data_IF_401386812188
#
_entry.id   IF_401386812188
#
_cell.length_a   1.000
_cell.length_b   1.000
_cell.length_c   1.000
_cell.angle_alpha   90.00
_cell.angle_beta   90.00
_cell.angle_gamma   90.00
#
_symmetry.space_group_name_H-M   'P 1'
#
loop_
_entity.id
_entity.type
_entity.pdbx_description
1 polymer ?
#
# COMPACT_ATOMS: atom_id res chain seq x y z
N UNK A 1 20.47 -26.11 -6.62
CA UNK A 1 19.81 -25.30 -6.10
C UNK A 1 18.37 -24.93 -6.75
N UNK A 2 17.48 -25.30 -5.46
CA UNK A 2 16.13 -25.38 -6.39
C UNK A 2 15.05 -23.92 -5.82
N UNK A 3 15.13 -23.85 -7.05
CA UNK A 3 14.46 -21.94 -7.26
C UNK A 3 12.75 -22.63 -6.51
N UNK A 4 12.59 -21.67 -5.91
CA UNK A 4 11.51 -21.19 -4.80
C UNK A 4 9.70 -21.39 -5.20
N UNK A 5 9.05 -22.12 -5.54
CA UNK A 5 7.81 -21.51 -5.85
C UNK A 5 7.52 -20.62 -5.27
N UNK A 6 7.25 -19.27 -5.71
CA UNK A 6 6.32 -18.38 -4.97
C UNK A 6 4.55 -18.08 -5.55
N UNK A 7 3.85 -18.79 -4.24
CA UNK A 7 2.46 -18.49 -4.16
C UNK A 7 1.85 -17.34 -3.75
N UNK A 8 1.13 -16.96 -5.23
CA UNK A 8 0.56 -15.45 -5.02
C UNK A 8 -1.12 -15.84 -4.88
N UNK A 9 -2.04 -15.30 -4.20
CA UNK A 9 -3.25 -15.27 -4.64
C UNK A 9 -3.56 -13.57 -4.64
N UNK A 10 -4.77 -13.50 -5.60
CA UNK A 10 -5.14 -12.09 -5.57
C UNK A 10 -6.58 -11.94 -5.08
N UNK A 11 -6.86 -10.54 -4.53
CA UNK A 11 -8.06 -9.94 -4.79
C UNK A 11 -8.15 -9.07 -6.21
N UNK A 12 -9.16 -8.80 -6.76
CA UNK A 12 -9.06 -8.03 -7.42
C UNK A 12 -8.34 -6.62 -7.74
N UNK A 13 -7.62 -6.69 -6.49
CA UNK A 13 -7.26 -5.26 -5.78
C UNK A 13 -6.03 -5.34 -5.61
N UNK A 14 -5.49 -6.53 -5.22
CA UNK A 14 -4.24 -6.71 -4.10
C UNK A 14 -3.38 -7.93 -4.39
N UNK A 15 -2.39 -7.69 -4.65
CA UNK A 15 -1.56 -9.38 -4.48
C UNK A 15 -0.78 -9.20 -3.87
N UNK A 16 -1.38 -11.12 -2.50
CA UNK A 16 -0.24 -11.13 -1.99
C UNK A 16 0.71 -11.70 -1.77
N UNK A 17 1.38 -12.38 -0.82
CA UNK A 17 3.01 -13.22 -1.08
C UNK A 17 3.24 -13.56 0.20
N UNK A 18 3.27 -14.74 0.70
CA UNK A 18 3.60 -15.12 2.07
C UNK A 18 4.48 -16.05 1.96
N UNK A 19 5.52 -15.21 3.35
CA UNK A 19 6.82 -15.64 3.57
C UNK A 19 7.21 -16.26 4.97
N UNK A 20 6.69 -18.03 4.98
CA UNK A 20 6.58 -18.81 6.06
C UNK A 20 7.76 -18.82 7.19
N UNK A 21 8.16 -19.14 6.50
CA UNK A 21 9.79 -19.49 7.97
C UNK A 21 10.83 -18.53 8.00
N UNK A 22 10.32 -16.87 7.87
CA UNK A 22 11.48 -15.92 7.69
C UNK A 22 11.94 -15.52 9.01
N UNK A 23 11.18 -15.87 10.77
CA UNK A 23 12.20 -15.29 11.87
C UNK A 23 12.24 -13.87 11.87
N UNK A 24 11.82 -13.04 11.02
CA UNK A 24 12.27 -11.62 11.27
C UNK A 24 11.23 -10.96 12.36
N UNK A 25 11.65 -10.03 12.67
CA UNK A 25 10.94 -8.62 13.62
C UNK A 25 9.83 -8.08 12.27
N UNK A 26 9.02 -7.69 13.13
CA UNK A 26 7.90 -6.83 11.75
C UNK A 26 8.76 -5.87 10.85
N UNK A 27 9.60 -5.11 11.95
CA UNK A 27 10.37 -4.09 10.90
C UNK A 27 11.46 -4.80 9.70
N UNK A 28 11.89 -5.93 10.08
CA UNK A 28 12.63 -6.61 9.09
C UNK A 28 11.97 -7.14 8.17
N UNK A 29 10.71 -7.58 8.65
CA UNK A 29 9.62 -8.26 7.32
C UNK A 29 9.22 -7.16 6.32
N UNK A 30 9.67 -5.93 6.88
CA UNK A 30 8.55 -4.10 6.38
C UNK A 30 10.02 -4.11 5.39
N UNK A 31 11.35 -4.33 5.67
CA UNK A 31 12.39 -3.95 4.95
C UNK A 31 12.78 -5.35 4.22
N UNK A 32 11.95 -6.53 4.42
CA UNK A 32 12.64 -7.65 3.77
C UNK A 32 11.24 -7.70 2.32
N UNK A 33 9.97 -7.13 2.41
CA UNK A 33 9.36 -6.55 1.63
C UNK A 33 9.63 -5.61 0.59
N UNK A 34 10.20 -4.26 1.13
CA UNK A 34 10.52 -3.22 0.41
C UNK A 34 11.88 -3.66 -0.39
N UNK A 35 12.71 -4.47 -0.24
CA UNK A 35 13.83 -4.94 -1.28
C UNK A 35 13.49 -5.78 -2.05
N UNK A 36 11.88 -6.54 -2.20
CA UNK A 36 11.59 -7.04 -3.51
C UNK A 36 10.45 -5.75 -3.83
N UNK A 37 10.35 -4.59 -3.83
CA UNK A 37 9.52 -3.69 -4.76
C UNK A 37 8.13 -3.64 -4.03
N UNK A 38 7.97 -4.91 -2.71
CA UNK A 38 6.88 -4.73 -2.40
C UNK A 38 6.34 -3.95 -0.99
N UNK A 39 5.12 -3.79 -0.45
CA UNK A 39 5.26 -3.73 1.14
C UNK A 39 5.02 -4.62 1.73
N UNK A 40 4.77 -4.37 3.44
CA UNK A 40 4.26 -5.50 4.24
C UNK A 40 2.88 -4.92 4.39
N UNK A 41 2.17 -6.26 4.42
CA UNK A 41 0.72 -6.40 3.79
C UNK A 41 -0.18 -5.39 4.45
N UNK A 42 -1.05 -4.55 4.18
CA UNK A 42 -2.73 -4.23 4.83
C UNK A 42 -4.07 -4.67 4.53
N UNK A 43 -4.70 -4.96 4.98
CA UNK A 43 -5.95 -5.69 5.05
C UNK A 43 -7.48 -4.34 5.03
N UNK A 44 -7.67 -3.83 4.19
CA UNK A 44 -9.16 -2.95 3.83
C UNK A 44 -10.34 -3.80 3.68
N UNK A 45 -10.57 -4.66 3.78
CA UNK A 45 -11.67 -5.30 3.06
C UNK A 45 -11.79 -7.00 3.52
N UNK A 46 -12.95 -7.19 3.58
CA UNK A 46 -13.59 -8.78 3.97
C UNK A 46 -12.87 -9.70 3.00
N UNK A 47 -12.85 -9.11 1.41
CA UNK A 47 -12.22 -9.88 0.45
C UNK A 47 -11.19 -10.15 0.34
N UNK A 48 -10.14 -8.94 0.91
CA UNK A 48 -8.88 -8.93 1.07
C UNK A 48 -8.53 -9.82 2.07
N UNK A 49 -9.12 -10.12 3.41
CA UNK A 49 -8.68 -10.67 4.57
C UNK A 49 -8.80 -12.44 3.96
N UNK A 50 -9.87 -12.65 2.74
CA UNK A 50 -9.64 -13.41 2.19
C UNK A 50 -8.62 -13.78 1.52
N UNK A 51 -8.36 -12.83 0.85
CA UNK A 51 -7.47 -13.31 -0.06
C UNK A 51 -6.01 -13.60 0.32
N UNK A 52 -5.68 -12.82 1.43
CA UNK A 52 -4.55 -12.89 2.87
C UNK A 52 -4.52 -14.42 3.66
N UNK A 53 -5.77 -15.24 3.40
CA UNK A 53 -6.34 -16.50 4.17
C UNK A 53 -5.85 -17.40 2.82
N UNK A 54 -5.92 -16.90 1.75
CA UNK A 54 -5.58 -18.04 0.35
C UNK A 54 -3.85 -18.18 0.57
N UNK A 55 -3.55 -16.77 0.62
CA UNK A 55 -2.03 -16.95 0.18
C UNK A 55 -1.17 -17.95 1.61
N UNK A 56 -1.60 -17.60 2.90
CA UNK A 56 -1.42 -18.32 3.86
C UNK A 56 -1.07 -20.17 3.64
N UNK A 57 -2.59 -20.56 3.46
CA UNK A 57 -3.06 -21.74 3.00
C UNK A 57 -2.20 -22.19 1.83
N UNK A 58 -1.83 -21.51 1.16
CA UNK A 58 -1.00 -21.47 -0.09
C UNK A 58 0.89 -22.41 -0.20
N UNK A 59 0.97 -21.37 1.31
CA UNK A 59 2.36 -22.13 2.10
C UNK A 59 1.94 -22.75 3.19
N UNK A 60 1.09 -23.52 2.81
CA UNK A 60 1.16 -24.64 4.34
C UNK A 60 1.23 -23.64 5.84
N UNK A 61 0.68 -22.47 5.93
CA UNK A 61 1.13 -21.56 6.86
C UNK A 61 0.05 -21.36 8.20
N UNK A 62 -0.93 -22.49 8.21
CA UNK A 62 -1.86 -22.76 9.15
C UNK A 62 -1.73 -22.83 10.92
N UNK A 63 -0.23 -23.19 11.04
CA UNK A 63 0.06 -23.35 12.42
C UNK A 63 0.83 -21.96 12.61
N UNK A 64 1.04 -21.08 11.99
CA UNK A 64 2.08 -19.71 11.77
C UNK A 64 1.15 -18.92 11.67
N UNK A 65 1.66 -17.75 12.55
CA UNK A 65 1.81 -16.78 12.79
C UNK A 65 2.25 -15.60 11.48
N UNK A 66 1.78 -14.51 10.85
CA UNK A 66 2.27 -13.91 9.56
C UNK A 66 2.19 -12.13 10.30
N UNK A 67 3.24 -11.79 10.42
CA UNK A 67 3.58 -9.96 10.28
C UNK A 67 2.43 -9.11 9.01
N UNK A 68 1.81 -8.27 9.52
CA UNK A 68 1.19 -7.61 8.45
C UNK A 68 1.79 -5.82 8.62
N UNK A 69 1.23 -5.04 7.44
CA UNK A 69 1.66 -3.90 8.25
C UNK A 69 1.22 -2.78 8.77
N UNK A 70 -0.20 -3.49 9.31
CA UNK A 70 -0.66 -2.38 10.21
C UNK A 70 0.08 -2.71 11.63
N UNK A 71 -0.49 -1.36 12.33
CA UNK A 71 -0.57 -1.08 13.25
C UNK A 71 -0.96 -0.76 14.61
N UNK A 72 -1.21 -1.00 15.74
CA UNK A 72 -2.36 -0.59 16.66
C UNK A 72 -1.51 0.46 17.83
N UNK A 73 -1.65 1.90 17.71
CA UNK A 73 -1.21 2.95 18.21
C UNK A 73 -2.26 3.19 19.55
N UNK A 74 -1.66 2.88 20.97
CA UNK A 74 -2.25 3.09 22.14
C UNK A 74 -1.94 2.82 23.06
N UNK A 75 -1.52 3.16 24.43
CA UNK A 75 -1.24 2.07 25.31
C UNK A 75 -2.51 1.66 25.81
N UNK A 76 -3.79 1.47 25.44
CA UNK A 76 -4.59 0.84 25.47
C UNK A 76 -4.92 -0.28 24.22
N UNK A 77 -5.75 -1.55 24.46
CA UNK A 77 -6.07 -2.60 23.54
C UNK A 77 -7.51 -2.04 22.82
N UNK A 78 -7.00 -0.80 21.76
CA UNK A 78 -7.75 0.01 21.26
C UNK A 78 -8.24 -0.68 19.11
N UNK A 79 -8.90 -1.50 19.60
CA UNK A 79 -9.62 -2.41 18.16
C UNK A 79 -10.12 -0.86 17.58
N UNK A 80 -9.72 -0.10 17.69
CA UNK A 80 -10.21 1.08 16.75
C UNK A 80 -9.06 2.20 16.24
N UNK A 81 -7.83 2.10 16.95
CA UNK A 81 -7.13 2.72 16.01
C UNK A 81 -5.83 1.82 15.90
N UNK A 82 -6.41 1.03 14.70
CA UNK A 82 -5.25 0.52 13.36
C UNK A 82 -4.89 1.49 12.96
N UNK A 83 -3.84 1.62 12.36
CA UNK A 83 -3.37 2.19 11.16
C UNK A 83 -2.60 1.43 10.24
N UNK A 84 -2.28 2.06 8.48
CA UNK A 84 -1.74 1.57 8.11
C UNK A 84 -0.08 1.56 8.13
N UNK A 85 0.93 1.39 6.92
CA UNK A 85 2.12 1.82 7.58
C UNK A 85 2.34 3.03 7.24
N UNK A 86 1.30 3.71 6.45
CA UNK A 86 1.19 5.12 6.44
C UNK A 86 0.90 6.17 7.04
N UNK A 87 0.42 5.77 8.61
CA UNK A 87 -0.36 6.10 9.72
C UNK A 87 -2.19 6.33 9.62
N UNK A 88 -2.39 6.25 8.59
CA UNK A 88 -4.12 6.08 8.12
C UNK A 88 -4.80 4.94 8.94
N UNK A 89 -5.84 5.47 9.39
CA UNK A 89 -6.73 4.83 10.09
C UNK A 89 -7.37 3.64 8.83
N UNK A 90 -7.21 2.34 9.97
CA UNK A 90 -8.31 1.25 8.81
C UNK A 90 -9.72 1.40 9.42
N UNK A 91 -10.91 1.38 8.74
CA UNK A 91 -11.98 1.10 8.84
C UNK A 91 -12.57 0.30 9.09
N UNK A 92 -11.58 -1.06 8.12
CA UNK A 92 -12.45 -2.56 8.42
C UNK A 92 -11.44 -3.39 9.15
N UNK A 93 -12.57 -4.14 10.10
CA UNK A 93 -12.32 -5.07 11.73
C UNK A 93 -12.23 -6.16 11.01
N UNK A 94 -10.68 -6.54 11.53
CA UNK A 94 -10.27 -7.91 11.35
C UNK A 94 -9.79 -8.82 12.05
N UNK A 95 -9.67 -8.07 13.70
CA UNK A 95 -9.74 -8.88 14.77
C UNK A 95 -10.43 -9.88 15.29
N UNK A 96 -9.79 -10.86 15.72
CA UNK A 96 -9.94 -11.98 16.93
C UNK A 96 -11.21 -11.67 17.82
N UNK A 97 -11.91 -12.32 17.70
CA UNK A 97 -12.93 -11.89 19.22
C UNK A 97 -11.98 -11.42 20.66
N UNK A 98 -11.47 -11.87 20.97
CA UNK A 98 -10.45 -12.02 21.76
C UNK A 98 -9.04 -10.73 21.66
N UNK A 99 -9.02 -10.05 20.71
CA UNK A 99 -7.90 -8.82 20.39
C UNK A 99 -8.30 -7.82 20.09
N UNK A 100 -7.58 -6.28 20.04
CA UNK A 100 -6.14 -6.63 20.34
C UNK A 100 -6.42 -7.05 22.05
N UNK A 101 -5.34 -7.05 23.21
CA UNK A 101 -5.65 -7.39 24.17
C UNK A 101 -4.45 -6.87 24.57
N UNK A 102 -3.43 -5.92 24.27
CA UNK A 102 -2.37 -5.22 24.89
C UNK A 102 -1.74 -6.51 26.04
N UNK A 103 -1.24 -7.64 25.89
CA UNK A 103 -1.06 -8.51 27.19
C UNK A 103 -0.06 -7.79 27.16
N UNK A 104 0.26 -6.69 28.63
CA UNK A 104 1.50 -6.22 28.94
C UNK A 104 1.48 -7.68 29.71
N UNK A 105 2.66 -8.30 30.26
CA UNK A 105 3.07 -9.06 31.57
C UNK A 105 2.06 -10.70 31.42
N UNK A 106 1.93 -11.10 29.83
CA UNK A 106 0.94 -12.35 30.16
C UNK A 106 1.55 -13.22 31.35
N UNK A 107 1.17 -13.98 32.19
CA UNK A 107 1.26 -15.15 33.42
C UNK A 107 2.17 -15.90 32.44
N UNK A 108 1.77 -16.78 31.15
CA UNK A 108 2.38 -17.83 31.04
C UNK A 108 3.49 -17.34 29.57
N UNK A 109 3.62 -16.32 29.52
CA UNK A 109 4.49 -15.56 28.46
C UNK A 109 5.43 -14.45 29.03
N UNK A 110 6.83 -15.00 29.70
CA UNK A 110 7.85 -14.20 30.28
C UNK A 110 8.48 -13.54 29.45
N UNK A 111 8.34 -13.33 28.47
CA UNK A 111 8.49 -12.40 26.82
C UNK A 111 7.80 -11.07 26.46
N UNK A 112 6.92 -11.19 27.78
CA UNK A 112 5.97 -9.97 27.36
C UNK A 112 6.32 -8.61 28.34
N UNK A 113 6.91 -8.70 29.07
CA UNK A 113 7.06 -8.31 30.33
C UNK A 113 7.89 -6.51 29.61
N UNK A 114 6.79 -5.72 30.28
CA UNK A 114 7.47 -4.24 30.02
C UNK A 114 7.35 -3.60 28.66
N UNK A 115 6.44 -4.63 27.53
CA UNK A 115 6.45 -4.24 26.05
C UNK A 115 4.69 -4.28 25.78
N UNK A 116 4.63 -3.14 24.97
CA UNK A 116 3.18 -3.61 24.61
C UNK A 116 2.87 -4.12 23.20
N UNK A 117 1.86 -4.80 23.06
CA UNK A 117 1.93 -5.07 21.74
C UNK A 117 1.27 -4.72 20.75
N UNK A 118 2.27 -2.84 20.20
CA UNK A 118 1.59 -2.65 18.77
C UNK A 118 1.66 -2.65 17.84
N UNK A 119 1.95 -3.87 17.31
CA UNK A 119 1.83 -4.59 16.26
C UNK A 119 1.47 -5.89 15.40
N UNK A 120 0.51 -5.82 14.38
CA UNK A 120 -0.69 -6.09 14.10
C UNK A 120 -0.06 -8.03 13.00
N UNK A 121 -0.29 -8.57 13.53
CA UNK A 121 -0.48 -10.05 12.86
C UNK A 121 -1.55 -11.26 12.73
N UNK A 122 -1.35 -12.09 11.71
CA UNK A 122 -2.23 -13.18 11.47
C UNK A 122 -2.24 -14.29 12.11
N UNK A 123 -2.45 -14.66 12.87
CA UNK A 123 -2.21 -16.93 12.70
C UNK A 123 -2.98 -17.37 12.01
N UNK A 124 -2.67 -18.52 11.20
CA UNK A 124 -3.81 -19.15 10.32
C UNK A 124 -4.81 -18.34 9.41
N UNK A 125 -5.70 -18.99 9.72
CA UNK A 125 -7.20 -18.05 9.71
C UNK A 125 -7.68 -17.61 10.77
N UNK A 126 -7.04 -17.24 12.33
CA UNK A 126 -7.88 -17.15 12.95
C UNK A 126 -8.27 -15.40 13.28
N UNK A 127 -7.68 -15.04 12.19
CA UNK A 127 -8.23 -13.47 12.29
C UNK A 127 -6.48 -12.25 13.15
N UNK A 128 -7.13 -11.26 12.95
CA UNK A 128 -5.52 -10.35 13.56
C UNK A 128 -5.36 -10.61 15.36
N UNK A 129 -4.40 -10.85 15.60
CA UNK A 129 -3.63 -10.89 16.90
C UNK A 129 -2.62 -9.51 16.82
N UNK A 130 -2.33 -8.72 17.79
CA UNK A 130 -2.02 -7.76 18.23
C UNK A 130 -0.29 -8.31 18.84
N UNK A 131 1.01 -8.23 18.82
CA UNK A 131 1.73 -8.98 19.11
C UNK A 131 3.22 -7.45 19.59
N UNK A 132 3.70 -7.98 20.01
CA UNK A 132 5.70 -7.22 20.44
C UNK A 132 6.14 -7.06 18.86
N UNK A 133 6.37 -6.30 18.60
CA UNK A 133 7.05 -5.50 17.25
C UNK A 133 8.45 -6.67 17.27
N UNK A 134 9.05 -7.03 17.76
CA UNK A 134 10.67 -7.48 18.16
C UNK A 134 10.31 -8.87 17.90
N UNK A 135 9.04 -9.58 17.93
CA UNK A 135 8.86 -11.12 18.18
C UNK A 135 9.61 -11.63 16.33
N UNK A 136 9.77 -12.89 16.72
CA UNK A 136 10.39 -13.29 15.68
C UNK A 136 9.82 -14.96 15.61
N UNK A 137 8.88 -15.54 16.50
CA UNK A 137 8.11 -16.23 16.41
C UNK A 137 6.50 -16.55 16.82
N UNK A 138 5.84 -17.71 16.12
CA UNK A 138 4.43 -17.53 16.17
C UNK A 138 3.59 -17.54 17.40
N UNK A 139 3.95 -18.50 18.46
CA UNK A 139 2.81 -18.93 19.23
C UNK A 139 4.10 -19.38 20.61
N UNK A 140 3.60 -20.27 21.50
CA UNK A 140 5.16 -20.23 22.70
C UNK A 140 5.89 -20.53 21.85
N UNK A 141 7.15 -20.18 22.97
CA UNK A 141 8.61 -19.70 22.51
C UNK A 141 9.06 -21.87 22.48
N UNK A 142 8.53 -22.25 23.31
CA UNK A 142 8.97 -23.62 23.30
C UNK A 142 8.64 -24.16 22.30
N UNK A 143 7.57 -24.16 21.10
CA UNK A 143 7.33 -24.65 20.22
C UNK A 143 7.98 -24.41 18.70
N UNK A 144 9.28 -23.15 19.07
CA UNK A 144 10.16 -22.79 18.24
C UNK A 144 9.34 -22.57 16.81
N UNK A 145 8.23 -22.13 16.34
CA UNK A 145 7.56 -22.19 14.94
C UNK A 145 7.83 -20.25 14.86
N UNK A 146 8.82 -19.84 13.52
CA UNK A 146 9.21 -19.10 13.17
C UNK A 146 8.05 -17.92 12.83
N UNK A 147 8.23 -17.24 13.26
CA UNK A 147 7.40 -15.78 12.30
C UNK A 147 7.57 -16.06 10.74
N UNK A 148 6.31 -15.52 10.23
CA UNK A 148 6.29 -15.36 8.39
C UNK A 148 5.62 -14.04 8.57
N UNK A 149 5.63 -13.44 7.16
CA UNK A 149 5.22 -12.21 7.15
C UNK A 149 4.80 -12.42 5.70
N UNK A 150 3.99 -11.75 5.48
CA UNK A 150 3.01 -11.07 4.20
C UNK A 150 3.25 -9.64 3.55
N UNK A 151 3.78 -9.87 2.57
CA UNK A 151 4.11 -8.79 1.61
C UNK A 151 2.46 -8.50 0.63
N UNK A 152 2.28 -7.27 0.31
CA UNK A 152 1.14 -6.38 -0.62
C UNK A 152 1.67 -6.37 -1.77
N UNK A 153 1.75 -6.17 -3.08
CA UNK A 153 1.79 -5.63 -4.04
C UNK A 153 0.36 -4.67 -4.31
N UNK A 154 0.44 -3.54 -3.94
CA UNK A 154 -1.22 -2.91 -4.57
C UNK A 154 -0.72 -1.31 -5.15
N UNK A 155 -1.18 -1.24 -6.40
CA UNK A 155 -1.77 -0.15 -7.27
C UNK A 155 -1.67 1.37 -6.38
N UNK A 156 -1.45 1.47 -4.93
CA UNK A 156 -1.76 2.51 -5.01
C UNK A 156 -0.96 3.98 -3.95
N UNK A 157 0.12 3.12 -3.88
CA UNK A 157 1.65 4.39 -3.99
C UNK A 157 2.76 4.26 -5.13
N UNK A 158 2.64 3.02 -5.58
CA UNK A 158 3.37 3.21 -6.99
C UNK A 158 2.73 4.04 -8.19
N UNK A 159 1.74 4.12 -8.03
CA UNK A 159 0.60 4.51 -9.34
C UNK A 159 0.58 5.87 -9.18
N UNK A 160 0.88 6.38 -8.14
CA UNK A 160 0.99 7.76 -7.58
C UNK A 160 2.10 9.01 -7.64
N UNK A 161 3.58 7.76 -7.28
CA UNK A 161 5.05 8.18 -7.44
C UNK A 161 5.35 7.80 -8.78
N UNK A 162 4.32 6.99 -9.53
CA UNK A 162 4.96 7.01 -11.42
C UNK A 162 4.08 8.73 -11.74
N UNK A 163 3.02 8.61 -11.52
CA UNK A 163 2.03 10.05 -11.50
C UNK A 163 3.26 11.24 -11.40
N UNK A 164 3.79 10.77 -10.02
CA UNK A 164 5.04 12.33 -10.24
C UNK A 164 6.23 12.28 -10.66
N UNK A 165 6.65 11.16 -11.11
CA UNK A 165 7.52 11.01 -11.92
C UNK A 165 7.58 11.26 -13.08
N UNK A 166 6.31 10.94 -13.74
CA UNK A 166 6.20 11.51 -15.23
C UNK A 166 6.08 13.21 -15.12
N UNK A 167 5.52 13.48 -14.61
CA UNK A 167 5.36 14.75 -14.30
C UNK A 167 6.32 15.87 -14.57
N UNK A 168 7.25 15.34 -13.15
CA UNK A 168 8.51 15.95 -13.06
C UNK A 168 9.67 15.31 -14.51
N UNK A 169 9.59 14.62 -15.40
CA UNK A 169 10.24 14.35 -16.22
C UNK A 169 10.18 15.27 -17.39
N UNK A 170 8.32 15.30 -17.62
CA UNK A 170 8.16 16.45 -18.48
C UNK A 170 8.72 18.12 -17.96
N UNK A 171 8.36 18.53 -16.97
CA UNK A 171 8.92 19.89 -16.67
C UNK A 171 10.22 20.18 -16.44
N UNK A 172 10.49 18.62 -15.92
CA UNK A 172 12.26 19.16 -16.15
C UNK A 172 12.87 19.33 -17.65
N UNK A 173 12.59 18.56 -18.75
CA UNK A 173 12.86 18.45 -19.75
C UNK A 173 12.31 19.02 -20.81
N UNK A 174 11.51 20.06 -21.01
CA UNK A 174 10.61 20.99 -21.60
C UNK A 174 10.38 22.23 -20.92
N UNK A 175 10.54 22.51 -19.81
CA UNK A 175 10.15 23.87 -19.03
C UNK A 175 11.80 24.57 -18.24
N UNK A 176 11.93 25.23 -18.30
CA UNK A 176 13.06 25.99 -17.31
C UNK A 176 13.01 25.55 -15.66
N UNK A 177 14.10 25.33 -15.34
CA UNK A 177 13.94 24.72 -13.99
C UNK A 177 13.42 25.85 -13.12
N UNK A 178 12.99 27.47 -12.90
CA UNK A 178 12.16 27.77 -12.19
C UNK A 178 10.44 27.67 -12.24
N UNK A 179 10.52 27.20 -13.76
CA UNK A 179 9.23 26.40 -13.71
C UNK A 179 8.87 25.24 -13.52
N UNK A 180 9.64 23.82 -13.17
CA UNK A 180 9.81 23.05 -13.10
C UNK A 180 9.35 22.94 -11.56
N UNK A 181 10.78 23.52 -10.84
CA UNK A 181 10.22 23.46 -9.51
C UNK A 181 9.49 24.52 -8.83
N UNK A 182 8.57 25.28 -9.51
CA UNK A 182 7.07 26.11 -8.57
C UNK A 182 5.92 24.73 -9.41
N UNK A 183 6.37 24.14 -10.02
CA UNK A 183 4.76 23.33 -10.14
C UNK A 183 5.01 22.16 -9.50
N UNK A 184 6.35 21.63 -9.37
CA UNK A 184 6.62 20.73 -8.18
C UNK A 184 5.76 21.32 -6.85
N UNK A 185 6.34 21.94 -6.52
CA UNK A 185 5.85 22.77 -4.99
C UNK A 185 4.63 23.11 -4.49
N UNK A 186 3.92 23.43 -5.92
CA UNK A 186 2.87 24.50 -5.70
C UNK A 186 1.44 23.41 -6.56
N UNK A 187 1.75 22.62 -6.90
CA UNK A 187 0.77 22.18 -7.62
C UNK A 187 1.14 20.52 -7.70
N UNK A 188 2.00 19.95 -8.10
CA UNK A 188 2.09 18.65 -8.04
C UNK A 188 2.29 17.89 -6.96
N UNK A 189 3.10 18.01 -5.88
CA UNK A 189 2.92 17.72 -4.59
C UNK A 189 1.95 17.79 -3.54
N UNK A 190 0.80 18.96 -3.37
CA UNK A 190 -0.17 18.73 -2.87
C UNK A 190 -1.26 18.34 -3.39
N UNK A 191 -1.29 17.91 -5.04
CA UNK A 191 -2.31 16.99 -5.60
C UNK A 191 -1.77 15.89 -5.19
N UNK A 192 -0.56 15.07 -5.37
CA UNK A 192 -0.13 13.91 -4.97
C UNK A 192 -0.99 13.05 -3.73
N UNK A 193 -0.81 14.49 -3.23
CA UNK A 193 -0.97 13.91 -1.67
C UNK A 193 -2.50 14.08 -1.23
N UNK A 194 -3.47 14.73 -2.10
CA UNK A 194 -4.79 14.38 -1.78
C UNK A 194 -5.22 13.26 -2.96
N UNK A 195 -4.54 13.21 -3.92
CA UNK A 195 -4.55 11.59 -4.47
C UNK A 195 -4.36 10.58 -4.04
N UNK A 196 -3.58 10.44 -3.45
CA UNK A 196 -3.31 9.35 -2.53
C UNK A 196 -4.24 9.33 -1.45
N UNK A 197 -4.95 10.32 -0.73
CA UNK A 197 -6.22 10.17 -0.20
C UNK A 197 -7.42 9.79 -1.35
N UNK A 198 -7.44 10.60 -1.69
CA UNK A 198 -8.87 9.65 -3.38
C UNK A 198 -9.02 8.81 -3.63
N UNK A 199 -7.44 7.96 -3.73
CA UNK A 199 -7.35 6.42 -4.28
C UNK A 199 -8.12 5.64 -3.08
N UNK A 200 -7.62 5.97 -2.02
CA UNK A 200 -8.81 5.11 -1.03
C UNK A 200 -10.57 5.45 -0.66
N UNK A 201 -10.86 5.68 -1.87
CA UNK A 201 -12.12 5.48 -1.94
C UNK A 201 -13.28 4.16 -1.80
N UNK A 202 -13.89 4.12 -0.95
CA UNK A 202 -14.52 2.84 -0.79
C UNK A 202 -15.06 2.47 -2.46
N UNK A 203 -15.20 3.28 -3.31
CA UNK A 203 -15.83 3.17 -4.53
C UNK A 203 -14.74 2.94 -5.69
N UNK A 204 -13.81 2.97 -5.36
CA UNK A 204 -12.36 2.72 -6.16
C UNK A 204 -12.08 1.68 -6.68
N UNK A 205 -12.30 1.33 -7.91
CA UNK A 205 -11.74 0.11 -8.54
C UNK A 205 -10.16 0.00 -8.44
N UNK A 206 -9.76 -0.78 -7.47
CA UNK A 206 -8.31 -1.15 -6.96
C UNK A 206 -7.46 -1.86 -7.87
N UNK A 207 -8.46 -3.06 -8.78
CA UNK A 207 -8.13 -3.49 -10.24
C UNK A 207 -7.80 -2.54 -11.71
N UNK A 208 -7.85 -1.65 -11.12
CA UNK A 208 -7.16 -0.76 -12.32
C UNK A 208 -5.92 -0.66 -12.39
N UNK A 209 -5.35 -1.70 -12.95
CA UNK A 209 -4.01 -1.25 -13.15
C UNK A 209 -3.28 -0.11 -13.90
N UNK A 210 -2.29 -0.03 -13.54
CA UNK A 210 -1.74 1.28 -14.09
C UNK A 210 -1.90 0.79 -15.87
N UNK A 211 -2.58 0.73 -17.15
CA UNK A 211 -2.29 0.50 -18.52
C UNK A 211 -1.43 1.15 -18.70
N UNK A 212 -0.25 1.26 -18.82
CA UNK A 212 0.94 1.48 -19.31
C UNK A 212 0.67 3.41 -19.74
N UNK A 213 1.15 4.29 -18.56
CA UNK A 213 1.05 5.61 -18.62
C UNK A 213 2.76 5.67 -19.59
N UNK A 214 2.14 6.22 -20.67
CA UNK A 214 3.19 6.54 -21.32
C UNK A 214 4.06 7.12 -21.19
N UNK A 215 5.55 6.79 -20.99
CA UNK A 215 7.34 6.81 -20.67
C UNK A 215 7.20 8.07 -21.04
N UNK A 216 7.73 9.34 -20.82
CA UNK A 216 7.73 10.67 -21.12
C UNK A 216 9.23 9.84 -22.57
N UNK A 217 8.97 10.65 -23.51
CA UNK A 217 9.96 10.81 -24.21
C UNK A 217 10.86 12.05 -24.46
N UNK A 218 11.75 12.32 -24.01
CA UNK A 218 12.90 13.67 -23.77
C UNK A 218 12.67 14.26 -24.64
N UNK A 219 13.16 13.46 -25.82
CA UNK A 219 13.87 14.04 -26.91
C UNK A 219 12.56 14.26 -28.28
N UNK A 220 11.16 14.05 -27.74
CA UNK A 220 9.71 14.56 -28.45
C UNK A 220 9.10 15.95 -28.43
N UNK A 221 8.19 15.67 -29.03
CA UNK A 221 8.02 17.30 -28.91
C UNK A 221 7.23 17.44 -27.32
N UNK A 222 7.36 18.52 -26.86
CA UNK A 222 6.39 18.85 -25.35
C UNK A 222 5.17 18.93 -25.30
N UNK A 223 4.44 19.22 -26.65
CA UNK A 223 2.76 19.44 -26.34
C UNK A 223 2.38 18.10 -26.54
N UNK A 224 2.76 17.62 -27.37
CA UNK A 224 2.31 15.98 -27.59
C UNK A 224 2.48 14.66 -26.41
N UNK A 225 3.90 14.78 -25.75
CA UNK A 225 4.64 14.45 -24.26
C UNK A 225 3.44 14.74 -23.28
N UNK A 226 3.20 16.02 -23.50
CA UNK A 226 2.03 16.46 -22.33
C UNK A 226 0.68 15.83 -22.76
N UNK A 227 0.01 16.33 -23.91
CA UNK A 227 -1.14 15.32 -24.21
C UNK A 227 -1.17 14.10 -24.00
N UNK A 228 -0.22 13.22 -24.27
CA UNK A 228 0.10 11.42 -24.09
C UNK A 228 -0.04 11.47 -22.26
N UNK A 229 0.66 12.15 -22.03
CA UNK A 229 0.36 12.39 -20.17
C UNK A 229 -0.54 12.42 -19.94
N UNK A 230 -1.43 13.36 -19.97
CA UNK A 230 -2.83 14.03 -19.59
C UNK A 230 -3.83 12.97 -19.92
N UNK A 231 -3.59 12.34 -21.05
CA UNK A 231 -4.86 11.46 -21.55
C UNK A 231 -4.86 9.98 -20.28
N UNK A 232 -3.37 9.62 -20.43
CA UNK A 232 -3.04 8.55 -19.63
C UNK A 232 -3.11 8.94 -18.12
N UNK A 233 -3.29 10.07 -17.11
CA UNK A 233 -4.22 10.52 -16.30
C UNK A 233 -5.59 10.37 -16.17
N UNK A 234 -6.30 10.91 -17.40
CA UNK A 234 -7.82 10.98 -17.92
C UNK A 234 -8.06 9.14 -17.59
N UNK A 235 -7.64 8.42 -18.51
CA UNK A 235 -7.69 7.15 -18.95
C UNK A 235 -7.22 6.02 -16.96
N UNK A 236 -6.31 6.55 -16.62
CA UNK A 236 -6.07 6.16 -15.03
C UNK A 236 -7.75 6.15 -14.12
N UNK A 237 -8.19 7.55 -14.11
CA UNK A 237 -9.19 8.28 -13.19
C UNK A 237 -10.46 7.11 -13.54
N UNK A 238 -10.82 7.12 -15.03
CA UNK A 238 -11.87 6.23 -15.33
C UNK A 238 -12.09 5.03 -15.32
N UNK A 239 -10.89 4.71 -15.10
CA UNK A 239 -10.94 2.71 -14.37
C UNK A 239 -11.18 2.85 -13.06
N UNK A 240 -9.99 3.51 -12.39
CA UNK A 240 -9.76 3.45 -11.20
C UNK A 240 -10.96 4.48 -10.10
N UNK A 241 -11.98 5.37 -10.78
CA UNK A 241 -13.25 5.70 -10.13
C UNK A 241 -14.45 4.82 -10.98
N UNK A 242 -14.15 3.93 -11.58
CA UNK A 242 -15.31 3.76 -12.33
C UNK A 242 -16.61 3.54 -11.50
N UNK A 243 -16.13 2.56 -10.49
CA UNK A 243 -17.72 2.28 -9.37
C UNK A 243 -18.11 3.35 -8.77
N UNK A 244 -17.74 4.32 -8.80
CA UNK A 244 -17.71 5.74 -7.91
C UNK A 244 -19.03 6.51 -8.71
N UNK A 245 -20.31 5.85 -8.20
CA UNK A 245 -21.56 6.36 -8.42
C UNK A 245 -22.19 7.99 -8.96
N UNK A 246 -20.87 9.03 -8.45
CA UNK A 246 -21.50 10.27 -8.58
C UNK A 246 -20.95 10.58 -10.09
N UNK A 247 -19.61 10.10 -10.77
CA UNK A 247 -19.17 10.85 -11.51
C UNK A 247 -18.30 12.04 -11.45
N UNK A 248 -18.90 12.98 -10.47
CA UNK A 248 -18.30 14.33 -10.68
C UNK A 248 -17.13 14.16 -10.08
N UNK A 249 -16.06 12.88 -9.08
CA UNK A 249 -15.22 12.81 -8.68
C UNK A 249 -13.78 12.86 -9.91
N UNK A 250 -14.73 11.52 -11.10
CA UNK A 250 -13.69 11.65 -12.36
C UNK A 250 -13.33 13.07 -12.75
N UNK A 251 -14.58 13.39 -13.43
CA UNK A 251 -14.83 15.21 -13.79
C UNK A 251 -13.96 16.02 -13.57
N UNK A 252 -14.05 15.83 -11.91
CA UNK A 252 -13.11 17.45 -11.44
C UNK A 252 -11.48 16.97 -11.30
N UNK A 253 -11.32 15.63 -11.87
CA UNK A 253 -9.97 15.13 -12.04
C UNK A 253 -9.66 15.65 -13.41
N UNK A 254 -10.35 15.29 -14.66
CA UNK A 254 -10.16 15.46 -15.47
C UNK A 254 -9.71 16.70 -15.74
N UNK A 255 -11.11 17.54 -15.12
CA UNK A 255 -10.97 19.52 -15.45
C UNK A 255 -10.22 19.75 -14.76
N UNK A 256 -8.89 19.18 -13.96
CA UNK A 256 -7.58 19.40 -13.52
C UNK A 256 -6.66 19.39 -14.36
N UNK A 257 -6.43 17.98 -14.71
CA UNK A 257 -5.50 17.60 -15.84
C UNK A 257 -5.47 18.85 -17.09
N UNK A 258 -6.71 18.48 -17.49
CA UNK A 258 -7.14 19.57 -18.66
C UNK A 258 -6.57 21.33 -18.64
N UNK A 259 -7.04 21.85 -17.40
CA UNK A 259 -6.89 22.87 -16.95
C UNK A 259 -4.99 23.08 -16.22
N UNK A 260 -4.43 22.12 -16.47
CA UNK A 260 -3.39 22.13 -16.04
C UNK A 260 -2.15 22.25 -17.04
N UNK A 261 -2.78 21.40 -18.17
CA UNK A 261 -2.50 21.36 -19.42
C UNK A 261 -2.30 22.52 -20.54
N UNK A 262 -3.15 22.98 -20.29
CA UNK A 262 -3.63 24.14 -20.71
C UNK A 262 -2.38 25.31 -20.20
N UNK A 263 -2.14 25.49 -18.71
CA UNK A 263 -1.41 26.36 -18.43
C UNK A 263 0.53 25.96 -18.81
N UNK A 264 0.38 24.65 -18.69
CA UNK A 264 2.03 24.16 -19.40
C UNK A 264 2.41 24.64 -20.58
N UNK A 265 1.26 24.32 -21.66
CA UNK A 265 1.45 24.67 -23.23
C UNK A 265 2.11 25.68 -23.44
N UNK A 266 1.16 26.84 -22.25
CA UNK A 266 1.41 28.24 -22.74
C UNK A 266 3.13 28.62 -21.55
N UNK A 267 3.78 27.40 -21.64
CA UNK A 267 4.90 27.74 -20.41
C UNK A 267 6.26 26.74 -21.12
N UNK A 268 5.59 25.88 -22.41
CA UNK A 268 6.95 25.30 -23.06
C UNK A 268 7.88 26.18 -23.51
N UNK A 269 9.38 25.77 -23.37
CA UNK A 269 9.93 26.33 -23.88
C UNK A 269 10.43 26.09 -25.97
N UNK A 270 10.38 27.61 -26.10
CA UNK A 270 10.26 27.46 -28.13
C UNK A 270 12.19 27.23 -27.82
#
# INVERSE_FOLDING_TARGET
>A
MKLGLFFSAASASVTYTAFKETGLTRDQAADDCKNKGLRLANVYSEEEQFALNQVITDVDGLERAFWLGMREEGETAEKENVTDMDGNALDFFGWRDDQPSNRMNHPNDKHTTGLNEDCVRQKGHEGWNDAICTRTWSGAKKDNILMGHICEDRPSSAAVEELDSHFQIWANAFTNANIAARWEENKFRGFSLRLKRILKSNCADTSADLASMPAVDTDGDAAEELSKMVQGYKDFFATYFWNCRSGRLNENLNAKMELWAERLTGKIQA
#
